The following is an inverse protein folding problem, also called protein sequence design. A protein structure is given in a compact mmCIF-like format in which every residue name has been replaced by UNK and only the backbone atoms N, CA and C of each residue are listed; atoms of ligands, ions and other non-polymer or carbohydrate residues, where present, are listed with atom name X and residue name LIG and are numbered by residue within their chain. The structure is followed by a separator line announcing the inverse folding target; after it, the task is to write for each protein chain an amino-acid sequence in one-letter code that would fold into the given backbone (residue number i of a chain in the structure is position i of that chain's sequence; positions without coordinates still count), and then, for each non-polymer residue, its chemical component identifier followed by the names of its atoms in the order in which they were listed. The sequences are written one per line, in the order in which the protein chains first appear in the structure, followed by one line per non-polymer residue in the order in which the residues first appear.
data_IF_608930794249
#
_entry.id   IF_608930794249
#
_cell.length_a   1.000
_cell.length_b   1.000
_cell.length_c   1.000
_cell.angle_alpha   90.00
_cell.angle_beta   90.00
_cell.angle_gamma   90.00
#
_symmetry.space_group_name_H-M   'P 1'
#
loop_
_entity.id
_entity.type
_entity.pdbx_description
1 polymer ?
#
# COMPACT_ATOMS: atom_id res chain seq x y z
N UNK A 1 19.97 1.20 3.16
CA UNK A 1 19.58 1.81 1.91
C UNK A 1 18.85 0.62 0.96
N UNK A 2 17.57 0.56 0.58
CA UNK A 2 16.78 -0.40 0.05
C UNK A 2 16.90 -0.69 -1.69
N UNK A 3 17.69 -1.17 -2.07
CA UNK A 3 18.48 -1.36 -3.20
C UNK A 3 17.51 -2.30 -4.21
N UNK A 4 16.35 -2.84 -3.79
CA UNK A 4 15.74 -3.13 -4.33
C UNK A 4 14.41 -2.41 -4.74
N UNK A 5 14.44 -1.34 -4.44
CA UNK A 5 13.63 -0.36 -4.36
C UNK A 5 13.95 0.54 -5.42
N UNK A 6 14.94 1.39 -5.35
CA UNK A 6 16.06 2.16 -6.06
C UNK A 6 15.81 1.98 -7.75
N UNK A 7 15.45 0.98 -8.25
CA UNK A 7 15.81 0.30 -9.65
C UNK A 7 14.49 -0.03 -9.99
N UNK A 8 13.34 0.09 -9.36
CA UNK A 8 11.75 -0.65 -9.43
C UNK A 8 11.21 -0.06 -10.67
N UNK A 9 10.63 -0.24 -11.49
CA UNK A 9 9.56 0.54 -12.30
C UNK A 9 8.49 0.70 -12.08
N UNK A 10 7.73 0.06 -10.87
CA UNK A 10 6.63 -0.08 -10.45
C UNK A 10 6.72 0.82 -9.66
N UNK A 11 7.57 0.80 -8.57
CA UNK A 11 7.83 1.90 -7.45
C UNK A 11 7.88 3.61 -7.77
N UNK A 12 8.78 3.33 -9.22
CA UNK A 12 8.97 5.06 -9.95
C UNK A 12 7.34 5.49 -10.50
N UNK A 13 6.70 4.48 -11.20
CA UNK A 13 5.34 5.02 -11.57
C UNK A 13 4.13 5.40 -10.16
N UNK A 14 4.43 4.63 -9.12
CA UNK A 14 3.65 5.32 -8.13
C UNK A 14 4.63 6.60 -7.49
N UNK A 15 5.33 6.54 -7.52
CA UNK A 15 6.49 7.94 -7.14
C UNK A 15 6.17 8.94 -7.82
N UNK A 16 5.84 8.81 -8.97
CA UNK A 16 5.79 9.86 -9.67
C UNK A 16 4.54 10.07 -10.04
N UNK A 17 3.58 9.60 -9.66
CA UNK A 17 2.00 10.00 -9.49
C UNK A 17 1.45 10.29 -8.27
N UNK A 18 2.32 9.64 -7.36
CA UNK A 18 2.19 10.31 -5.71
C UNK A 18 3.10 10.10 -5.03
N UNK A 19 3.74 11.42 -4.96
CA UNK A 19 5.26 11.24 -4.08
C UNK A 19 5.15 10.71 -2.91
N UNK A 20 4.39 10.95 -2.15
CA UNK A 20 3.58 11.06 -0.42
C UNK A 20 3.76 9.36 -0.37
N UNK A 21 2.98 8.56 -1.40
CA UNK A 21 2.90 7.24 -1.42
C UNK A 21 3.92 6.61 -1.67
N UNK A 22 4.62 7.10 -2.51
CA UNK A 22 6.13 6.43 -2.87
C UNK A 22 7.07 6.62 -1.28
N UNK A 23 7.12 7.86 -0.55
CA UNK A 23 8.08 7.97 1.01
C UNK A 23 7.68 6.78 1.60
N UNK A 24 6.01 6.58 1.68
CA UNK A 24 5.07 5.68 2.81
C UNK A 24 6.22 4.08 2.29
N UNK A 25 5.91 3.72 1.27
CA UNK A 25 6.24 2.53 0.21
C UNK A 25 7.56 2.46 0.70
N UNK A 26 9.03 3.70 0.54
CA UNK A 26 10.19 3.65 1.21
C UNK A 26 10.70 3.54 2.34
N UNK A 27 9.93 3.84 3.47
CA UNK A 27 9.41 3.35 4.52
C UNK A 27 9.40 2.43 5.41
N UNK A 28 8.25 1.73 4.67
CA UNK A 28 7.48 0.67 5.29
C UNK A 28 8.64 -0.80 4.47
N UNK A 29 9.39 -0.45 3.48
CA UNK A 29 9.68 -1.52 2.66
C UNK A 29 10.87 -2.25 3.27
N UNK A 30 10.43 -3.66 3.27
CA UNK A 30 10.97 -4.70 4.72
C UNK A 30 10.25 -4.59 5.93
N UNK A 31 9.02 -4.26 6.17
CA UNK A 31 8.63 -4.01 7.43
C UNK A 31 7.39 -4.72 7.69
N UNK A 32 6.80 -5.16 9.02
CA UNK A 32 5.46 -5.74 8.40
C UNK A 32 4.38 -4.55 8.16
N UNK A 33 4.76 -3.58 8.87
CA UNK A 33 3.60 -2.09 8.36
C UNK A 33 3.28 -2.32 6.77
N UNK A 34 3.95 -2.56 5.86
CA UNK A 34 4.27 -2.46 4.60
C UNK A 34 2.70 -3.08 4.00
N UNK A 35 2.27 -4.36 4.35
CA UNK A 35 1.31 -5.19 4.59
C UNK A 35 -0.58 -4.43 4.82
N UNK A 36 -0.60 -4.05 5.83
CA UNK A 36 -1.40 -3.68 6.38
C UNK A 36 -1.50 -1.74 5.54
N UNK A 37 -0.12 -1.05 5.18
CA UNK A 37 -0.15 0.54 4.46
C UNK A 37 -0.47 -0.23 2.53
N UNK A 38 -0.38 -1.18 2.09
CA UNK A 38 -0.86 -1.78 0.95
C UNK A 38 -2.32 -2.07 0.89
N UNK A 39 -2.66 -2.81 1.93
CA UNK A 39 -3.56 -3.25 1.72
C UNK A 39 -4.83 -2.06 1.87
N UNK A 40 -4.86 -1.00 2.99
CA UNK A 40 -5.29 0.23 2.63
C UNK A 40 -5.10 0.96 1.65
N UNK A 41 -4.37 1.08 0.94
CA UNK A 41 -3.95 1.18 -0.40
C UNK A 41 -4.83 0.40 -1.28
N UNK A 42 -5.42 -0.23 -1.88
CA UNK A 42 -5.99 -1.10 -2.43
C UNK A 42 -7.27 -1.97 -2.35
N UNK A 43 -7.48 -1.31 -1.55
CA UNK A 43 -8.82 -2.37 -0.77
C UNK A 43 -9.64 -0.86 0.13
N UNK A 44 -8.69 0.41 0.33
CA UNK A 44 -9.56 1.22 1.53
C UNK A 44 -10.33 2.24 0.94
N UNK A 45 -11.63 1.96 1.05
CA UNK A 45 -12.85 2.50 0.62
C UNK A 45 -12.94 3.54 1.97
N UNK A 46 -12.11 5.02 2.02
CA UNK A 46 -12.22 5.78 2.94
C UNK A 46 -13.79 6.93 2.34
N UNK A 47 -14.51 6.68 2.82
CA UNK A 47 -15.99 7.47 2.04
C UNK A 47 -15.85 7.86 0.88
N UNK A 48 -16.66 7.26 0.08
CA UNK A 48 -17.19 7.83 -0.83
C UNK A 48 -16.46 8.74 -2.06
N UNK A 49 -15.31 8.90 -1.94
CA UNK A 49 -14.81 10.40 -2.73
C UNK A 49 -13.48 10.36 -2.97
N UNK A 50 -13.14 8.98 -2.99
CA UNK A 50 -11.78 8.98 -3.65
C UNK A 50 -11.68 8.34 -4.92
N UNK A 51 -11.50 9.01 -5.83
CA UNK A 51 -11.75 8.57 -7.59
C UNK A 51 -10.32 7.27 -7.28
N UNK A 52 -10.65 6.28 -7.31
CA UNK A 52 -9.69 4.80 -7.61
C UNK A 52 -8.28 5.72 -8.20
N UNK A 53 -7.47 4.92 -8.12
CA UNK A 53 -6.00 4.74 -8.79
C UNK A 53 -6.18 4.41 -10.04
N UNK A 54 -5.13 5.21 -11.19
CA UNK A 54 -4.99 5.27 -12.83
C UNK A 54 -4.90 3.42 -12.41
N UNK A 55 -5.07 2.90 -14.01
CA UNK A 55 -5.02 1.63 -13.46
C UNK A 55 -3.43 1.03 -13.68
N UNK A 56 -2.77 1.89 -14.22
CA UNK A 56 -1.12 1.83 -14.06
C UNK A 56 -0.33 2.06 -12.69
N UNK A 57 -1.05 2.91 -11.88
CA UNK A 57 -0.42 2.98 -10.57
C UNK A 57 -1.21 1.72 -9.94
N UNK A 58 -2.34 1.51 -9.85
CA UNK A 58 -3.22 0.42 -9.14
C UNK A 58 -2.53 -1.12 -9.58
N UNK A 59 -2.27 -1.35 -10.92
CA UNK A 59 -1.22 -2.30 -11.21
C UNK A 59 -0.10 -2.49 -10.85
N UNK A 60 0.80 -1.15 -10.67
CA UNK A 60 2.45 -0.79 -10.17
C UNK A 60 2.29 -1.76 -8.46
N UNK A 61 1.18 -0.86 -8.27
CA UNK A 61 1.03 -0.97 -6.67
C UNK A 61 0.57 -2.36 -6.53
N UNK A 62 -0.43 -3.63 -7.12
CA UNK A 62 -0.14 -4.64 -6.68
C UNK A 62 1.20 -5.54 -7.12
N UNK A 63 2.11 -5.18 -8.06
CA UNK A 63 3.08 -5.76 -8.07
C UNK A 63 4.07 -5.69 -7.12
N UNK A 64 4.09 -4.71 -6.16
CA UNK A 64 5.18 -4.47 -5.11
C UNK A 64 4.41 -4.65 -4.27
N UNK A 65 2.88 -4.96 -4.06
CA UNK A 65 2.54 -6.07 -2.67
C UNK A 65 3.35 -7.21 -3.08
N UNK A 66 3.12 -7.65 -4.08
CA UNK A 66 3.10 -9.23 -4.54
C UNK A 66 5.31 -9.43 -4.21
N UNK A 67 5.91 -8.15 -4.95
CA UNK A 67 7.53 -8.23 -4.43
C UNK A 67 7.48 -8.57 -3.27
N UNK A 68 7.26 -7.55 -2.24
CA UNK A 68 7.25 -7.68 -1.10
C UNK A 68 6.55 -8.89 -0.08
N UNK A 69 5.36 -9.43 -0.40
CA UNK A 69 5.55 -10.80 0.32
C UNK A 69 6.72 -11.76 -0.53
N UNK A 70 6.59 -11.79 -2.04
CA UNK A 70 7.94 -12.84 -2.42
C UNK A 70 9.22 -12.44 -1.45
N UNK A 71 9.55 -11.29 -1.07
CA UNK A 71 10.71 -11.06 -0.28
C UNK A 71 10.40 -11.26 0.87
N UNK A 72 9.49 -11.22 1.79
CA UNK A 72 9.09 -11.04 3.52
C UNK A 72 7.87 -12.28 3.47
N UNK A 73 8.19 -13.75 3.25
CA UNK A 73 7.04 -14.19 3.31
C UNK A 73 6.27 -14.48 4.34
N UNK A 74 7.01 -13.91 5.39
CA UNK A 74 6.57 -14.00 7.17
C UNK A 74 5.57 -12.50 7.29
N UNK A 75 5.68 -12.08 6.08
CA UNK A 75 4.59 -10.25 6.74
C UNK A 75 3.76 -11.02 6.22
N UNK A 76 2.37 -10.91 7.12
CA UNK A 76 0.88 -11.41 6.16
C UNK A 76 0.30 -10.67 7.58
N UNK A 77 -0.58 -9.96 7.11
CA UNK A 77 -1.73 -9.43 7.61
C UNK A 77 -2.92 -10.37 8.54
N UNK A 78 -3.00 -10.41 9.57
CA UNK A 78 -3.43 -11.13 10.73
C UNK A 78 -5.31 -10.74 10.35
N UNK A 79 -5.83 -11.65 10.70
CA UNK A 79 -7.18 -11.71 10.05
C UNK A 79 -7.70 -10.23 10.84
N UNK A 80 -7.41 -10.57 12.32
CA UNK A 80 -7.77 -9.21 13.09
C UNK A 80 -7.74 -8.14 12.38
N UNK A 81 -6.61 -7.62 11.62
CA UNK A 81 -6.08 -6.58 10.77
C UNK A 81 -7.73 -6.50 9.95
N UNK A 82 -8.75 -6.90 9.02
CA UNK A 82 -9.72 -6.62 8.44
C UNK A 82 -10.64 -6.35 9.28
N UNK A 83 -10.87 -7.12 10.45
CA UNK A 83 -11.86 -7.22 11.28
C UNK A 83 -12.21 -5.51 11.98
N UNK A 84 -10.73 -5.27 12.34
CA UNK A 84 -10.01 -3.56 12.71
C UNK A 84 -10.71 -2.54 11.23
N UNK A 85 -10.17 -2.95 10.45
CA UNK A 85 -10.28 -1.90 9.54
C UNK A 85 -11.99 -1.96 9.24
N UNK A 86 -12.51 -2.95 9.10
CA UNK A 86 -13.92 -3.06 8.96
C UNK A 86 -14.99 -2.28 10.61
N UNK A 87 -14.72 -2.22 11.42
CA UNK A 87 -14.87 -1.76 12.63
C UNK A 87 -14.57 -0.53 13.17
N UNK A 88 -13.75 0.49 12.41
CA UNK A 88 -13.15 1.62 13.04
C UNK A 88 -14.74 2.55 12.08
N UNK A 89 -15.36 3.67 13.64
CA UNK A 89 -15.96 4.30 12.48
C UNK A 89 -15.51 5.22 11.51
N UNK A 90 -16.24 5.52 10.65
CA UNK A 90 -16.40 6.53 9.99
C UNK A 90 -16.08 7.83 10.32
N UNK A 91 -14.72 8.54 10.69
CA UNK A 91 -14.67 10.01 11.28
C UNK A 91 -16.36 10.80 10.72
N UNK A 92 -17.07 11.59 11.03
CA UNK A 92 -18.19 11.95 10.47
C UNK A 92 -17.21 13.34 10.11
N UNK A 93 -17.54 13.43 8.44
CA UNK A 93 -17.26 14.79 7.66
C UNK A 93 -17.84 16.00 8.65
N UNK A 94 -16.76 16.57 9.46
CA UNK A 94 -16.79 18.24 9.69
C UNK A 94 -17.60 19.36 9.02
#
# INVERSE_FOLDING_TARGET
MCAMLDNNPQFNVVTQAFPHIGVKIKEYWGQASFVPYMEGLLHGTREGTRRGFQADVLMALHHLAEQHKAAYPNYVVSDDFWAYVETKPTMPAL
#
